data_IF_343506471919
#
_entry.id   IF_343506471919
#
_cell.length_a   1.000
_cell.length_b   1.000
_cell.length_c   1.000
_cell.angle_alpha   90.00
_cell.angle_beta   90.00
_cell.angle_gamma   90.00
#
_symmetry.space_group_name_H-M   'P 1'
#
loop_
_entity.id
_entity.type
_entity.pdbx_description
1 polymer ?
#
# COMPACT_ATOMS: atom_id res chain seq x y z
N UNK A 1 6.31 12.12 -15.54
CA UNK A 1 5.99 10.91 -14.55
C UNK A 1 6.60 10.68 -13.61
N UNK A 2 6.57 10.21 -12.27
CA UNK A 2 6.93 9.73 -11.60
C UNK A 2 7.26 8.20 -11.45
N UNK A 3 8.12 7.70 -11.50
CA UNK A 3 8.51 6.16 -11.21
C UNK A 3 9.39 5.72 -10.21
N UNK A 4 9.28 4.82 -9.38
CA UNK A 4 9.58 4.45 -8.37
C UNK A 4 9.79 3.07 -8.40
N UNK A 5 11.13 2.51 -8.77
CA UNK A 5 11.30 0.96 -8.66
C UNK A 5 12.44 0.54 -7.43
N UNK A 6 11.60 0.14 -6.48
CA UNK A 6 12.25 -0.42 -5.44
C UNK A 6 12.87 -2.09 -5.73
N UNK A 7 12.04 -2.86 -6.70
CA UNK A 7 12.37 -3.77 -6.54
C UNK A 7 13.72 -4.95 -6.50
N UNK A 8 13.67 -6.29 -5.85
CA UNK A 8 14.99 -6.61 -5.83
C UNK A 8 15.70 -6.33 -4.48
N UNK A 9 15.06 -5.62 -3.24
CA UNK A 9 15.30 -5.21 -2.53
C UNK A 9 15.03 -6.05 -0.89
N UNK A 10 15.11 -6.06 0.74
CA UNK A 10 15.13 -6.63 1.75
C UNK A 10 13.97 -5.94 2.86
N UNK A 11 13.36 -4.94 1.39
CA UNK A 11 12.41 -4.18 2.42
C UNK A 11 11.25 -4.38 3.31
N UNK A 12 11.01 -4.64 4.07
CA UNK A 12 10.12 -5.26 5.49
C UNK A 12 8.62 -4.28 5.53
N UNK A 13 8.72 -3.26 5.10
CA UNK A 13 8.08 -2.21 5.54
C UNK A 13 8.14 -1.19 4.03
N UNK A 14 7.35 -0.41 3.66
CA UNK A 14 6.90 0.82 3.54
C UNK A 14 6.54 1.87 4.14
N UNK A 15 7.26 2.88 3.99
CA UNK A 15 6.93 4.20 5.05
C UNK A 15 5.98 4.71 4.52
N UNK A 16 4.75 5.00 5.03
CA UNK A 16 3.16 5.79 5.35
C UNK A 16 3.86 6.73 4.40
N UNK A 17 4.80 7.66 4.43
CA UNK A 17 5.40 8.94 3.55
C UNK A 17 5.44 9.08 1.85
N UNK A 18 5.12 7.35 1.73
CA UNK A 18 5.34 6.89 0.22
C UNK A 18 3.90 7.59 -0.52
N UNK A 19 3.05 7.68 -0.01
CA UNK A 19 1.72 8.00 0.41
C UNK A 19 1.18 9.48 -0.16
N UNK A 20 2.17 10.00 0.20
CA UNK A 20 2.66 11.81 0.07
C UNK A 20 3.03 11.89 -1.29
N UNK A 21 3.67 10.65 -2.51
CA UNK A 21 4.08 11.19 -3.57
C UNK A 21 2.73 11.16 -4.66
N UNK A 22 1.99 12.35 -4.44
CA UNK A 22 0.73 12.22 -5.31
C UNK A 22 0.84 12.41 -6.90
N UNK A 23 2.34 12.41 -7.66
CA UNK A 23 2.92 12.49 -8.70
C UNK A 23 3.23 11.31 -9.28
N UNK A 24 3.64 9.74 -8.32
CA UNK A 24 3.55 8.57 -8.75
C UNK A 24 2.44 7.85 -9.57
N UNK A 25 3.26 7.41 -10.73
CA UNK A 25 2.16 6.81 -11.62
C UNK A 25 2.91 5.30 -12.12
N UNK A 26 3.87 5.26 -11.57
CA UNK A 26 4.46 3.69 -11.48
C UNK A 26 4.90 3.46 -10.00
N UNK A 27 4.95 2.24 -9.03
CA UNK A 27 5.64 2.09 -8.14
C UNK A 27 5.98 0.25 -8.54
N UNK A 28 7.51 0.25 -8.14
CA UNK A 28 7.55 -1.12 -7.86
C UNK A 28 8.45 -1.64 -6.83
N UNK A 29 7.35 -2.73 -5.98
CA UNK A 29 8.21 -3.32 -4.77
C UNK A 29 8.43 -4.96 -5.06
N UNK A 30 8.16 -5.68 -6.19
CA UNK A 30 8.91 -6.53 -6.73
C UNK A 30 9.64 -7.11 -6.06
N UNK A 31 9.58 -8.73 -5.20
CA UNK A 31 11.00 -9.25 -5.24
C UNK A 31 11.46 -8.56 -3.74
N UNK A 32 10.67 -8.11 -2.79
CA UNK A 32 10.93 -7.57 -1.29
C UNK A 32 10.82 -8.68 -0.61
N UNK A 33 10.69 -8.00 1.17
CA UNK A 33 10.01 -8.88 2.48
C UNK A 33 9.04 -8.01 2.70
N UNK A 34 8.42 -7.56 1.97
CA UNK A 34 7.23 -6.69 2.36
C UNK A 34 6.22 -7.21 2.96
N UNK A 35 5.79 -6.50 4.62
CA UNK A 35 4.53 -7.71 5.43
C UNK A 35 3.58 -7.15 5.03
N UNK A 36 3.52 -5.92 4.64
CA UNK A 36 2.05 -5.15 4.23
C UNK A 36 1.95 -3.85 2.95
N UNK A 37 1.59 -3.37 2.71
CA UNK A 37 1.07 -2.01 2.28
C UNK A 37 0.39 -0.95 3.15
N UNK A 38 0.74 0.33 2.58
CA UNK A 38 0.42 1.41 3.31
C UNK A 38 -0.99 1.76 2.55
N UNK A 39 -1.93 1.32 3.91
CA UNK A 39 -2.87 1.41 4.23
C UNK A 39 -3.89 2.89 3.14
N UNK A 40 -2.83 4.08 3.10
CA UNK A 40 -3.39 5.07 2.64
C UNK A 40 -2.68 5.43 1.00
N UNK A 41 -2.35 3.73 0.66
CA UNK A 41 -1.78 4.13 -0.41
C UNK A 41 -3.05 4.21 -1.71
N UNK A 42 -3.81 4.34 -1.66
CA UNK A 42 -5.24 4.53 -2.05
C UNK A 42 -5.31 6.05 -2.59
N UNK A 43 -4.27 7.07 -1.62
CA UNK A 43 -4.39 8.53 -1.68
C UNK A 43 -3.82 8.87 -2.91
N UNK A 44 -2.84 7.71 -3.50
CA UNK A 44 -1.82 8.30 -4.93
C UNK A 44 -3.19 7.99 -6.11
N UNK A 45 -3.91 9.03 -5.95
CA UNK A 45 -4.54 9.10 -7.05
C UNK A 45 -4.26 8.87 -8.55
N UNK A 46 -2.90 9.41 -8.92
CA UNK A 46 -2.07 8.96 -10.12
C UNK A 46 -1.71 7.83 -10.29
N UNK A 47 -1.78 7.10 -9.10
CA UNK A 47 -1.03 5.25 -9.02
C UNK A 47 -2.49 4.39 -9.27
N UNK A 48 -3.40 4.75 -9.00
CA UNK A 48 -4.68 4.28 -8.73
C UNK A 48 -5.02 3.90 -10.76
N UNK A 49 -4.98 4.81 -11.26
CA UNK A 49 -5.08 4.42 -12.58
C UNK A 49 -6.48 4.90 -13.09
N UNK A 50 -7.38 5.84 -12.02
CA UNK A 50 -8.24 6.59 -12.43
C UNK A 50 -8.19 7.90 -13.04
N UNK A 51 -7.87 7.95 -14.48
CA UNK A 51 -7.02 8.86 -15.14
C UNK A 51 -8.98 9.24 -15.96
N UNK A 52 -9.39 10.12 -14.73
CA UNK A 52 -10.66 10.91 -15.68
C UNK A 52 -10.58 11.93 -16.09
N UNK A 53 -9.05 12.44 -16.65
CA UNK A 53 -8.72 13.42 -17.63
C UNK A 53 -8.56 12.49 -19.46
N UNK A 54 -10.05 12.92 -19.90
CA UNK A 54 -10.64 13.49 -20.83
C UNK A 54 -9.34 13.79 -21.65
N UNK A 55 -8.53 13.37 -22.57
CA UNK A 55 -8.46 13.49 -24.15
C UNK A 55 -6.75 13.49 -24.31
N UNK A 56 -7.04 12.59 -25.53
CA UNK A 56 -6.10 12.21 -26.25
C UNK A 56 -4.58 12.73 -26.47
N UNK A 57 -3.68 12.62 -24.95
CA UNK A 57 -2.20 11.87 -26.08
C UNK A 57 -1.31 10.87 -25.02
N UNK A 58 -1.10 9.67 -24.61
CA UNK A 58 -0.24 9.19 -24.23
C UNK A 58 -0.99 8.03 -22.77
N UNK A 59 -1.44 6.95 -23.79
CA UNK A 59 -1.50 5.71 -23.02
C UNK A 59 -0.30 5.13 -21.84
N UNK A 60 -0.56 6.22 -20.59
CA UNK A 60 0.67 5.87 -19.36
C UNK A 60 -0.42 5.53 -18.57
N UNK A 61 -0.70 4.01 -18.36
CA UNK A 61 -1.33 3.32 -17.22
C UNK A 61 -0.76 3.55 -16.40
N UNK A 62 -1.15 3.93 -15.02
CA UNK A 62 -0.45 4.05 -13.75
C UNK A 62 -0.19 1.87 -13.16
N UNK A 63 0.90 1.86 -12.66
CA UNK A 63 0.77 0.54 -12.49
C UNK A 63 2.36 0.42 -11.19
N UNK A 64 0.81 -0.62 -10.18
CA UNK A 64 1.55 -1.01 -8.91
C UNK A 64 2.25 -3.04 -8.66
N UNK A 65 4.17 -3.10 -8.65
CA UNK A 65 3.80 -4.39 -8.96
C UNK A 65 4.44 -4.17 -7.43
N UNK A 66 3.56 -5.56 -6.70
CA UNK A 66 3.90 -6.10 -5.69
C UNK A 66 3.79 -7.36 -5.39
N UNK A 67 4.33 -8.00 -6.39
CA UNK A 67 4.33 -9.79 -6.60
C UNK A 67 5.73 -9.92 -6.03
N UNK A 68 5.79 -11.21 -5.60
CA UNK A 68 7.05 -12.03 -4.79
C UNK A 68 7.44 -11.21 -3.95
N UNK A 69 6.40 -10.57 -2.89
CA UNK A 69 6.59 -9.97 -1.79
C UNK A 69 6.21 -11.91 -0.70
N UNK A 70 7.02 -12.51 -0.43
CA UNK A 70 6.29 -13.75 0.46
C UNK A 70 5.99 -13.49 1.70
N UNK A 71 6.01 -12.40 2.48
CA UNK A 71 5.47 -12.18 4.10
C UNK A 71 4.43 -11.22 3.68
N UNK A 72 3.85 -10.83 2.21
CA UNK A 72 2.71 -10.08 2.33
C UNK A 72 1.36 -10.19 2.75
N UNK A 73 0.80 -9.78 3.69
CA UNK A 73 0.02 -10.06 4.48
C UNK A 73 -1.29 -9.45 3.74
N UNK A 74 -1.08 -7.87 3.52
CA UNK A 74 -2.41 -7.13 3.27
C UNK A 74 -1.65 -6.41 2.38
N UNK A 75 -2.19 -6.37 1.62
CA UNK A 75 -3.51 -6.83 1.15
C UNK A 75 -3.12 -8.48 0.74
N UNK A 76 -4.34 -9.56 0.96
CA UNK A 76 -3.96 -10.66 0.25
C UNK A 76 -3.44 -10.87 -0.83
N UNK A 77 -2.73 -11.91 -0.82
CA UNK A 77 -1.78 -12.30 -2.46
C UNK A 77 -3.03 -12.36 -3.73
N UNK A 78 -4.34 -13.37 -2.96
CA UNK A 78 -5.24 -12.90 -4.21
C UNK A 78 -5.52 -11.79 -4.58
N UNK A 79 -5.58 -10.48 -3.64
CA UNK A 79 -5.88 -9.94 -4.51
C UNK A 79 -5.19 -8.86 -4.88
N UNK A 80 -3.36 -9.39 -4.86
CA UNK A 80 -2.42 -8.78 -5.12
C UNK A 80 -2.61 -9.59 -6.78
N UNK A 81 -2.43 -10.51 -7.17
CA UNK A 81 -2.72 -11.07 -8.18
C UNK A 81 -3.93 -10.66 -9.11
N UNK A 82 -4.95 -10.34 -8.92
CA UNK A 82 -5.98 -9.50 -9.60
C UNK A 82 -5.26 -8.55 -10.12
N UNK A 83 -4.47 -7.68 -9.98
CA UNK A 83 -3.62 -6.32 -9.84
C UNK A 83 -3.91 -4.81 -9.46
N UNK A 84 -3.61 -4.45 -9.84
CA UNK A 84 -3.25 -2.49 -9.67
C UNK A 84 -4.62 -1.95 -9.43
N UNK A 85 -5.73 -2.21 -9.95
CA UNK A 85 -7.44 -2.05 -9.41
C UNK A 85 -7.73 -3.18 -8.15
N UNK A 86 -7.45 -3.73 -8.21
CA UNK A 86 -8.28 -4.54 -6.97
C UNK A 86 -7.47 -4.17 -5.92
N UNK A 87 -6.01 -4.42 -5.19
CA UNK A 87 -5.07 -3.28 -4.40
C UNK A 87 -6.06 -1.98 -4.45
N UNK A 88 -6.24 -1.19 -5.04
CA UNK A 88 -6.41 0.41 -4.75
C UNK A 88 -8.24 0.15 -4.29
N UNK A 89 -8.90 -0.83 -4.92
CA UNK A 89 -10.20 -1.45 -4.75
C UNK A 89 -10.25 -1.39 -2.89
N UNK A 90 -9.73 -2.42 -2.22
CA UNK A 90 -9.20 -3.05 -1.36
C UNK A 90 -9.71 -1.61 -0.36
N UNK A 91 -8.25 -1.05 -0.77
CA UNK A 91 -7.67 0.31 0.20
C UNK A 91 -8.94 1.00 0.45
N UNK A 92 -9.17 1.35 -0.72
CA UNK A 92 -10.69 2.26 -0.69
C UNK A 92 -11.56 1.25 0.30
N UNK A 93 -11.99 0.11 0.40
CA UNK A 93 -12.87 -0.44 1.24
C UNK A 93 -12.60 -0.34 2.59
N UNK A 94 -11.48 -0.54 3.23
CA UNK A 94 -10.81 0.03 4.20
C UNK A 94 -10.87 1.41 4.77
N UNK A 95 -10.51 2.42 3.79
CA UNK A 95 -11.19 3.34 4.33
C UNK A 95 -12.03 3.63 5.03
N UNK A 96 -13.52 3.34 4.06
CA UNK A 96 -15.18 3.42 4.14
C UNK A 96 -15.28 2.22 5.63
N UNK A 97 -14.30 1.57 5.88
CA UNK A 97 -14.87 0.43 7.35
C UNK A 97 -13.58 1.05 7.99
N UNK A 98 -13.71 1.94 8.81
CA UNK A 98 -12.51 2.13 9.55
C UNK A 98 -12.41 0.93 10.81
N UNK A 99 -13.30 0.18 11.55
CA UNK A 99 -13.13 -0.80 12.28
C UNK A 99 -12.22 -1.64 11.65
N UNK A 100 -12.64 -2.05 10.41
CA UNK A 100 -11.62 -2.77 9.76
C UNK A 100 -10.34 -2.71 9.69
N UNK A 101 -10.48 -1.08 9.39
CA UNK A 101 -8.66 -0.71 9.05
C UNK A 101 -7.78 -0.91 10.23
N UNK A 102 -8.33 -0.39 11.54
CA UNK A 102 -7.88 -0.40 12.71
C UNK A 102 -7.01 -1.70 13.39
N UNK A 103 -8.20 -3.15 12.65
CA UNK A 103 -7.65 -4.42 13.55
C UNK A 103 -6.60 -4.65 12.37
N UNK A 104 -6.63 -4.45 10.95
CA UNK A 104 -5.20 -4.25 10.48
C UNK A 104 -4.44 -3.50 10.96
N UNK A 105 -4.39 -2.23 11.12
CA UNK A 105 -3.47 -1.12 11.63
C UNK A 105 -2.74 -2.29 13.19
N UNK A 106 -3.67 -2.43 13.92
CA UNK A 106 -3.25 -3.39 15.25
C UNK A 106 -2.61 -4.59 14.77
N UNK A 107 -2.77 -5.52 13.84
CA UNK A 107 -2.36 -6.76 13.57
C UNK A 107 -1.01 -6.37 13.01
N UNK A 108 -0.93 -5.34 11.93
CA UNK A 108 0.13 -4.82 11.67
C UNK A 108 1.43 -4.43 12.70
N UNK A 109 0.81 -3.59 13.66
CA UNK A 109 1.70 -3.49 14.88
C UNK A 109 1.83 -4.55 15.79
N UNK A 110 1.24 -5.60 15.75
CA UNK A 110 1.55 -6.94 16.06
C UNK A 110 2.45 -8.03 15.78
N UNK A 111 2.55 -7.50 14.44
CA UNK A 111 3.54 -8.24 13.32
C UNK A 111 4.77 -7.37 13.55
N UNK A 112 4.45 -6.40 14.11
CA UNK A 112 6.13 -5.29 13.98
C UNK A 112 6.50 -5.43 15.53
N UNK A 113 5.76 -5.64 16.48
CA UNK A 113 5.53 -6.03 17.98
C UNK A 113 6.35 -7.12 18.95
N UNK A 114 6.93 -7.33 19.01
CA UNK A 114 8.18 -7.84 19.74
C UNK A 114 8.66 -6.71 20.64
N UNK A 115 8.57 -5.61 19.74
CA UNK A 115 9.18 -3.95 20.65
C UNK A 115 8.14 -3.35 20.68
N UNK A 116 7.39 -2.94 21.87
CA UNK A 116 6.96 -1.63 22.42
C UNK A 116 5.42 -2.07 23.03
N UNK A 117 5.55 -2.53 24.35
CA UNK A 117 4.41 -1.95 25.65
C UNK A 117 4.61 -0.62 25.36
N UNK A 118 3.91 0.16 25.05
CA UNK A 118 3.29 0.95 24.99
C UNK A 118 1.81 1.01 25.91
N UNK A 119 1.73 0.99 27.31
CA UNK A 119 2.38 1.68 28.29
C UNK A 119 1.59 2.85 28.10
N UNK A 120 0.03 3.18 27.95
CA UNK A 120 -0.50 4.30 28.10
C UNK A 120 -1.47 4.03 29.52
N UNK A 121 -0.64 4.12 30.40
CA UNK A 121 -1.22 4.09 31.88
C UNK A 121 -1.23 5.53 32.30
N UNK A 122 -2.45 6.57 32.10
CA UNK A 122 -2.87 7.45 32.58
C UNK A 122 -4.24 7.57 32.51
N UNK A 123 -4.44 7.11 33.77
CA UNK A 123 -4.81 7.72 35.49
C UNK A 123 -4.92 9.26 35.17
N UNK A 124 -6.40 9.38 35.25
CA UNK A 124 -6.90 10.10 36.14
C UNK A 124 -8.32 9.35 35.95
#
# INVERSE_FOLDING_TARGET
MQVLRLSKNQLQELPETICRLTNLHTLSVRYNSLRYLPLDLHKLQRLSGHEEFRHVHMSFKADLKVGENQQLKYPEKSICDEGTAAIFDYLRHLENNPHKKQTIIHEIESLMGHRRRTSTHTRE
#
